data_IF_593744434536
#
_entry.id   IF_593744434536
#
_cell.length_a   1.000
_cell.length_b   1.000
_cell.length_c   1.000
_cell.angle_alpha   90.00
_cell.angle_beta   90.00
_cell.angle_gamma   90.00
#
_symmetry.space_group_name_H-M   'P 1'
#
loop_
_entity.id
_entity.type
_entity.pdbx_description
1 polymer ?
#
# COMPACT_ATOMS: atom_id res chain seq x y z
N UNK A 1 -20.65 58.90 16.90
CA UNK A 1 -21.55 57.59 16.34
C UNK A 1 -19.91 56.78 16.70
N UNK A 2 -20.01 55.63 17.49
CA UNK A 2 -18.84 55.30 18.48
C UNK A 2 -18.84 53.99 17.36
N UNK A 3 -17.59 53.80 16.72
CA UNK A 3 -17.24 52.65 15.69
C UNK A 3 -17.38 51.14 17.36
N UNK A 4 -17.82 50.69 17.02
CA UNK A 4 -18.02 49.01 17.65
C UNK A 4 -17.03 48.47 17.20
N UNK A 5 -15.68 48.66 17.99
CA UNK A 5 -14.80 47.52 17.46
C UNK A 5 -15.21 46.19 18.25
N UNK A 6 -15.41 45.07 17.21
CA UNK A 6 -15.92 43.67 17.32
C UNK A 6 -14.50 43.18 17.75
N UNK A 7 -14.75 43.11 18.74
CA UNK A 7 -13.40 42.02 19.21
C UNK A 7 -14.25 41.03 19.41
N UNK A 8 -13.31 40.15 18.28
CA UNK A 8 -13.19 38.49 18.11
C UNK A 8 -12.82 38.25 19.59
N UNK A 9 -14.01 37.15 20.08
CA UNK A 9 -13.76 36.80 21.23
C UNK A 9 -13.00 35.44 21.07
N UNK A 10 -11.93 35.71 21.34
CA UNK A 10 -11.08 34.12 21.33
C UNK A 10 -11.49 33.06 22.21
N UNK A 11 -11.79 32.39 21.46
CA UNK A 11 -11.66 31.07 22.40
C UNK A 11 -10.70 30.03 22.08
N UNK A 12 -10.48 29.17 23.54
CA UNK A 12 -9.13 28.05 23.12
C UNK A 12 -9.93 26.62 23.44
N UNK A 13 -9.20 26.14 22.23
CA UNK A 13 -9.41 24.35 21.86
C UNK A 13 -8.35 23.93 21.71
N UNK A 14 -8.01 22.94 23.14
CA UNK A 14 -7.28 21.97 23.38
C UNK A 14 -7.63 20.63 22.40
N UNK A 15 -6.51 20.12 21.65
CA UNK A 15 -6.71 19.09 20.76
C UNK A 15 -5.76 17.94 21.22
N UNK A 16 -6.43 16.77 21.29
CA UNK A 16 -5.77 15.70 21.37
C UNK A 16 -6.70 14.55 20.85
N UNK A 17 -5.31 13.36 19.94
CA UNK A 17 -6.30 12.32 19.92
C UNK A 17 -5.84 10.80 20.19
N UNK A 18 -6.65 9.97 20.34
CA UNK A 18 -6.35 8.34 20.54
C UNK A 18 -6.89 7.37 19.79
N UNK A 19 -6.40 6.19 19.25
CA UNK A 19 -6.45 5.48 18.57
C UNK A 19 -7.75 4.77 19.10
N UNK A 20 -8.09 4.40 20.27
CA UNK A 20 -9.51 3.68 20.91
C UNK A 20 -9.40 4.97 21.83
N UNK A 21 -11.46 4.65 22.16
CA UNK A 21 -12.23 5.20 23.58
C UNK A 21 -11.41 5.34 24.37
N UNK A 22 -10.43 4.44 24.85
CA UNK A 22 -9.77 4.58 26.22
C UNK A 22 -8.63 4.22 26.27
N UNK A 23 -8.12 4.60 24.62
CA UNK A 23 -6.10 4.71 24.47
C UNK A 23 -5.64 5.41 25.43
N UNK A 24 -4.02 5.27 25.34
CA UNK A 24 -2.91 6.49 25.59
C UNK A 24 -3.25 7.54 24.52
N UNK A 25 -3.70 9.12 24.97
CA UNK A 25 -3.07 10.17 24.03
C UNK A 25 -2.11 9.82 23.31
N UNK A 26 -1.95 10.15 21.68
CA UNK A 26 -0.52 9.87 20.85
C UNK A 26 0.11 11.23 20.96
N UNK A 27 1.44 10.41 21.03
CA UNK A 27 2.30 11.48 21.27
C UNK A 27 2.91 12.41 19.98
N UNK A 28 2.78 11.52 19.09
CA UNK A 28 3.27 12.08 17.57
C UNK A 28 2.34 11.34 16.19
N UNK A 29 3.05 12.19 15.08
CA UNK A 29 2.42 11.84 13.94
C UNK A 29 0.89 12.07 13.35
N UNK A 30 0.19 12.83 14.05
CA UNK A 30 -1.00 13.28 13.63
C UNK A 30 -0.64 14.55 13.24
N UNK A 31 -1.11 14.67 11.93
CA UNK A 31 -1.38 16.15 11.35
C UNK A 31 -3.42 16.75 11.65
N UNK A 32 -2.94 17.95 12.43
CA UNK A 32 -4.71 18.84 12.23
C UNK A 32 -4.41 20.13 11.34
N UNK A 33 -5.60 19.79 10.98
CA UNK A 33 -6.23 20.91 10.02
C UNK A 33 -7.84 21.40 10.96
N UNK A 34 -7.66 23.14 10.86
CA UNK A 34 -8.79 23.30 11.34
C UNK A 34 -9.66 24.07 10.23
N UNK A 35 -10.53 23.95 9.62
CA UNK A 35 -11.25 24.65 8.76
C UNK A 35 -12.87 25.47 9.77
N UNK A 36 -13.03 26.47 8.99
CA UNK A 36 -13.91 27.50 9.64
C UNK A 36 -15.37 27.79 8.74
N UNK A 37 -16.50 27.35 9.11
CA UNK A 37 -17.73 26.72 8.41
C UNK A 37 -18.17 28.26 8.29
N UNK A 38 -18.15 29.08 8.90
CA UNK A 38 -19.22 30.40 9.31
C UNK A 38 -18.16 31.65 8.11
N UNK A 39 -17.83 31.29 7.53
CA UNK A 39 -16.58 32.54 6.22
C UNK A 39 -17.35 31.62 4.61
N UNK A 40 -17.70 31.34 4.67
CA UNK A 40 -18.07 30.65 2.95
C UNK A 40 -19.68 30.67 2.49
N UNK A 41 -20.03 31.87 1.31
CA UNK A 41 -21.23 31.49 0.64
C UNK A 41 -21.20 30.73 -0.50
N UNK A 42 -22.03 29.41 -0.07
CA UNK A 42 -22.59 27.65 -0.84
C UNK A 42 -21.59 27.22 -1.74
N UNK A 43 -20.74 28.23 -2.28
CA UNK A 43 -19.95 27.30 -3.10
C UNK A 43 -18.02 27.37 -3.44
N UNK A 44 -17.84 27.58 -2.33
CA UNK A 44 -16.23 27.67 -1.68
C UNK A 44 -15.97 26.67 -0.53
N UNK A 45 -14.75 26.17 -0.88
CA UNK A 45 -13.99 25.36 -0.47
C UNK A 45 -14.01 25.86 1.53
N UNK A 46 -14.04 25.28 2.67
CA UNK A 46 -14.17 25.58 4.07
C UNK A 46 -12.45 26.06 3.98
N UNK A 47 -12.65 27.13 4.10
CA UNK A 47 -11.00 28.06 4.63
C UNK A 47 -10.15 27.37 5.55
N UNK A 48 -9.23 26.82 5.37
CA UNK A 48 -8.01 26.27 6.64
C UNK A 48 -7.41 27.44 7.44
N UNK A 49 -8.06 27.71 8.71
CA UNK A 49 -7.93 28.86 9.67
C UNK A 49 -6.35 28.27 10.61
N UNK A 50 -6.28 27.09 10.75
CA UNK A 50 -5.36 27.05 11.76
C UNK A 50 -4.93 25.13 11.14
N UNK A 51 -3.76 24.85 11.65
CA UNK A 51 -3.20 23.49 11.54
C UNK A 51 -1.85 23.41 12.18
N UNK A 52 -1.39 22.08 12.44
CA UNK A 52 -0.68 22.02 13.28
C UNK A 52 -0.10 20.75 13.44
N UNK A 53 1.49 20.31 13.31
CA UNK A 53 1.89 18.70 13.56
C UNK A 53 1.94 18.02 15.13
N UNK A 54 1.64 19.15 15.98
CA UNK A 54 1.81 18.36 17.36
C UNK A 54 0.20 17.73 17.91
N UNK A 55 1.24 16.75 18.65
CA UNK A 55 0.17 16.01 18.82
C UNK A 55 -0.96 16.29 20.33
N UNK A 56 -0.58 17.18 21.07
CA UNK A 56 -1.52 17.74 21.93
C UNK A 56 -0.95 19.20 21.93
N UNK A 57 -2.37 19.65 21.29
CA UNK A 57 -1.74 21.32 20.78
C UNK A 57 -2.90 22.43 21.38
N UNK A 58 -3.08 23.63 21.73
CA UNK A 58 -3.98 24.47 22.26
C UNK A 58 -3.66 25.71 20.86
N UNK A 59 -5.29 25.66 20.37
CA UNK A 59 -5.31 26.80 19.25
C UNK A 59 -6.15 27.94 20.26
N UNK A 60 -6.10 29.07 19.48
CA UNK A 60 -7.14 30.45 19.83
C UNK A 60 -7.95 30.52 18.80
N UNK A 61 -8.90 30.61 18.70
CA UNK A 61 -9.55 30.79 17.29
C UNK A 61 -10.97 31.62 18.15
N UNK A 62 -11.17 32.09 16.84
CA UNK A 62 -12.75 33.01 17.36
C UNK A 62 -13.74 31.76 17.69
N UNK A 63 -14.92 32.61 18.64
CA UNK A 63 -16.11 32.00 18.56
C UNK A 63 -16.60 31.74 17.10
N UNK A 64 -17.34 30.34 17.22
CA UNK A 64 -17.82 29.88 15.60
C UNK A 64 -17.96 28.28 15.40
N UNK A 65 -17.88 27.79 14.36
CA UNK A 65 -18.37 26.54 13.51
C UNK A 65 -17.12 26.15 12.85
N UNK A 66 -16.33 25.27 13.30
CA UNK A 66 -15.64 24.57 12.67
C UNK A 66 -15.30 23.32 12.16
N UNK A 67 -14.90 22.73 11.13
CA UNK A 67 -13.71 21.22 10.92
C UNK A 67 -12.91 21.17 11.53
N UNK A 68 -12.79 20.12 12.32
CA UNK A 68 -11.49 19.44 12.74
C UNK A 68 -11.48 18.06 11.88
N UNK A 69 -10.05 18.17 11.27
CA UNK A 69 -9.97 17.28 10.58
C UNK A 69 -8.30 16.68 11.11
N UNK A 70 -8.07 15.43 11.47
CA UNK A 70 -7.15 14.90 12.74
C UNK A 70 -6.42 13.71 11.33
N UNK A 71 -5.53 14.01 11.11
CA UNK A 71 -5.08 13.00 10.36
C UNK A 71 -3.81 11.86 10.89
N UNK A 72 -3.68 10.53 10.56
CA UNK A 72 -2.57 9.61 11.12
C UNK A 72 -2.15 8.71 10.19
N UNK A 73 -1.31 8.84 8.87
CA UNK A 73 -0.71 8.10 8.00
C UNK A 73 -2.23 8.21 7.09
N UNK A 74 -2.51 7.23 7.08
CA UNK A 74 -3.83 6.89 6.12
C UNK A 74 -5.45 7.03 6.87
N UNK A 75 -5.39 7.15 7.58
CA UNK A 75 -6.62 7.45 8.89
C UNK A 75 -6.44 8.51 8.73
N UNK A 76 -7.93 8.95 8.89
CA UNK A 76 -8.36 10.93 9.15
C UNK A 76 -9.97 10.34 9.31
N UNK A 77 -9.83 11.35 10.34
CA UNK A 77 -11.19 11.47 10.85
C UNK A 77 -11.57 13.54 11.04
N UNK A 78 -12.79 13.44 10.65
CA UNK A 78 -13.39 14.98 10.51
C UNK A 78 -14.62 14.93 11.58
N UNK A 79 -14.01 15.96 12.83
CA UNK A 79 -15.11 16.28 13.80
C UNK A 79 -15.39 17.88 13.57
N UNK A 80 -17.10 18.30 13.19
CA UNK A 80 -17.53 19.39 13.43
C UNK A 80 -17.66 19.58 15.04
N UNK A 81 -17.34 21.07 15.32
CA UNK A 81 -17.36 21.37 16.22
C UNK A 81 -17.92 23.00 16.30
N UNK A 82 -18.17 23.76 17.48
CA UNK A 82 -18.77 25.01 17.74
C UNK A 82 -18.38 25.35 18.86
N UNK A 83 -17.34 26.32 18.29
CA UNK A 83 -16.75 27.26 19.85
C UNK A 83 -17.34 28.06 20.29
N UNK A 84 -18.01 28.02 21.55
CA UNK A 84 -18.17 29.34 21.97
C UNK A 84 -17.15 30.20 22.98
N UNK A 85 -17.78 30.73 24.19
CA UNK A 85 -16.76 31.53 24.87
C UNK A 85 -15.88 30.01 26.13
N UNK A 86 -14.63 30.57 26.17
CA UNK A 86 -14.07 29.90 27.49
C UNK A 86 -12.79 29.06 26.65
N UNK A 87 -12.50 27.86 27.38
CA UNK A 87 -11.57 26.75 26.92
C UNK A 87 -12.39 25.72 26.84
N UNK A 88 -12.04 25.20 25.89
CA UNK A 88 -12.82 23.60 25.66
C UNK A 88 -11.61 22.76 25.18
N UNK A 89 -11.71 21.19 25.53
CA UNK A 89 -10.83 20.13 25.32
C UNK A 89 -11.42 18.84 24.71
N UNK A 90 -10.81 18.69 23.26
CA UNK A 90 -11.22 17.52 22.57
C UNK A 90 -10.46 16.42 22.36
N UNK A 91 -10.60 15.27 22.50
CA UNK A 91 -10.00 14.13 22.02
C UNK A 91 -10.32 13.45 21.16
N UNK A 92 -9.93 12.84 19.60
CA UNK A 92 -10.49 12.32 18.54
C UNK A 92 -10.25 11.14 18.39
N UNK A 93 -11.51 10.38 18.92
CA UNK A 93 -11.06 8.99 18.44
C UNK A 93 -10.39 8.43 17.10
N UNK A 94 -9.70 8.04 16.35
CA UNK A 94 -9.40 8.01 15.44
C UNK A 94 -9.66 6.50 14.77
N UNK A 95 -9.95 5.46 15.74
CA UNK A 95 -10.31 3.75 15.20
C UNK A 95 -9.25 3.29 14.77
N UNK A 96 -7.88 3.72 15.01
CA UNK A 96 -6.61 3.10 13.55
C UNK A 96 -5.80 2.11 14.41
N UNK A 97 -5.88 0.79 13.48
CA UNK A 97 -4.72 0.13 14.19
C UNK A 97 -3.38 0.45 12.96
N UNK A 98 -2.56 -0.54 13.34
CA UNK A 98 -1.34 -0.56 12.27
C UNK A 98 -1.33 -2.32 11.16
N UNK A 99 -1.24 -2.36 10.12
CA UNK A 99 -0.75 -3.84 9.81
C UNK A 99 0.82 -3.81 9.12
N UNK A 100 1.58 -5.09 9.45
CA UNK A 100 2.50 -5.28 8.86
C UNK A 100 2.69 -6.42 8.61
N UNK A 101 3.51 -6.50 7.41
CA UNK A 101 3.16 -7.47 5.99
C UNK A 101 4.77 -8.15 5.99
N UNK A 102 4.64 -9.21 5.96
CA UNK A 102 5.44 -10.54 5.74
C UNK A 102 5.53 -11.30 5.01
N UNK A 103 6.34 -11.76 3.96
CA UNK A 103 6.10 -13.13 3.06
C UNK A 103 7.21 -14.24 3.29
N UNK A 104 6.35 -15.82 3.26
CA UNK A 104 7.88 -16.69 3.59
C UNK A 104 7.37 -17.42 2.06
N UNK A 105 8.82 -18.53 1.86
CA UNK A 105 8.46 -19.45 0.93
C UNK A 105 8.48 -20.49 2.03
N UNK A 106 7.95 -21.78 1.36
CA UNK A 106 8.16 -23.02 2.44
C UNK A 106 9.33 -23.80 2.42
N UNK A 107 10.37 -23.22 1.72
CA UNK A 107 11.70 -23.67 1.77
C UNK A 107 12.77 -22.16 0.95
N UNK A 108 13.88 -22.10 1.47
CA UNK A 108 14.74 -20.86 1.43
C UNK A 108 14.26 -19.43 1.94
N UNK A 109 15.30 -18.34 1.51
CA UNK A 109 14.43 -17.12 2.02
C UNK A 109 13.60 -16.13 0.73
N UNK A 110 12.45 -15.19 0.93
CA UNK A 110 12.07 -14.27 0.13
C UNK A 110 13.15 -13.34 -0.08
N UNK A 111 13.48 -12.74 -1.78
CA UNK A 111 14.65 -11.57 -1.78
C UNK A 111 12.93 -10.46 -1.59
N UNK A 112 13.76 -10.00 -0.27
CA UNK A 112 12.75 -8.55 0.18
C UNK A 112 12.97 -7.20 -1.25
N UNK A 113 13.66 -7.36 -1.83
CA UNK A 113 13.96 -6.64 -3.12
C UNK A 113 12.66 -6.39 -3.91
N UNK A 114 12.62 -7.73 -4.17
CA UNK A 114 11.30 -8.20 -5.62
C UNK A 114 9.80 -8.48 -4.69
N UNK A 115 9.88 -8.01 -2.93
CA UNK A 115 8.52 -8.26 -2.99
C UNK A 115 8.01 -6.68 -2.66
N UNK A 116 6.56 -6.78 -2.84
CA UNK A 116 5.59 -5.59 -2.40
C UNK A 116 4.48 -6.24 -2.14
N UNK A 117 3.89 -5.97 -1.33
CA UNK A 117 2.28 -5.42 -1.26
C UNK A 117 1.22 -4.51 -1.34
N UNK A 118 0.22 -4.60 -1.82
CA UNK A 118 -0.84 -4.03 -1.85
C UNK A 118 -2.15 -4.16 -1.31
N UNK A 119 -2.21 -3.02 -0.61
CA UNK A 119 -3.68 -2.73 0.67
C UNK A 119 -4.86 -2.29 -0.42
N UNK A 120 -5.68 -3.12 -0.26
CA UNK A 120 -6.98 -2.33 -1.09
C UNK A 120 -8.36 -2.45 0.23
N UNK A 121 -9.49 -1.21 0.08
CA UNK A 121 -10.92 -1.43 0.74
C UNK A 121 -11.26 -2.80 -0.06
N UNK A 122 -12.11 -3.14 1.70
CA UNK A 122 -13.30 -4.71 1.55
C UNK A 122 -14.44 -3.69 1.16
N UNK A 123 -14.23 -2.80 0.67
CA UNK A 123 -15.85 -1.66 0.30
C UNK A 123 -16.25 -2.31 -0.84
N UNK A 124 -17.34 -3.04 -1.25
CA UNK A 124 -17.90 -3.59 -2.62
C UNK A 124 -18.78 -2.97 -3.34
N UNK A 125 -19.44 -1.44 -2.74
CA UNK A 125 -20.29 -1.20 -3.21
C UNK A 125 -20.46 -0.95 -4.44
N UNK A 126 -19.56 -0.74 -5.42
CA UNK A 126 -19.24 -0.96 -6.89
C UNK A 126 -18.25 -2.10 -7.65
N UNK A 127 -18.06 -3.03 -7.15
CA UNK A 127 -17.61 -3.90 -7.62
C UNK A 127 -16.26 -3.93 -7.85
N UNK A 128 -15.49 -2.96 -7.10
CA UNK A 128 -14.21 -2.50 -7.42
C UNK A 128 -13.57 -2.40 -6.11
N UNK A 129 -12.86 -3.13 -5.34
CA UNK A 129 -11.48 -2.49 -4.21
C UNK A 129 -10.83 -1.24 -4.90
N UNK A 130 -11.34 -0.69 -3.64
CA UNK A 130 -10.67 0.81 -3.92
C UNK A 130 -9.18 0.75 -3.36
N UNK A 131 -8.21 0.95 -4.31
CA UNK A 131 -6.98 0.68 -4.14
C UNK A 131 -6.42 1.92 -3.09
N UNK A 132 -6.09 1.07 -1.98
CA UNK A 132 -5.41 2.27 -0.65
C UNK A 132 -4.18 2.69 -0.70
N UNK A 133 -3.10 1.57 -1.09
CA UNK A 133 -1.48 1.94 -1.28
C UNK A 133 -0.95 0.74 -1.81
N UNK A 134 0.04 1.02 -2.46
CA UNK A 134 0.23 -0.24 -3.38
C UNK A 134 1.96 0.14 -2.84
N UNK A 135 2.64 -0.54 -3.78
CA UNK A 135 4.24 -1.16 -3.80
C UNK A 135 4.87 -1.09 -2.03
N UNK A 136 4.07 -1.64 -1.14
CA UNK A 136 4.28 -1.37 0.04
C UNK A 136 5.74 -2.16 0.69
N UNK A 137 6.95 -2.15 0.65
CA UNK A 137 7.94 -3.21 1.65
C UNK A 137 7.64 -3.61 2.59
N UNK A 138 8.20 -5.12 2.56
CA UNK A 138 7.87 -6.08 3.55
C UNK A 138 8.47 -5.06 5.12
N UNK A 139 7.73 -5.69 6.24
CA UNK A 139 7.78 -5.18 7.49
C UNK A 139 7.80 -3.72 7.93
N UNK A 140 6.90 -3.27 6.94
CA UNK A 140 6.65 -1.49 7.32
C UNK A 140 4.98 -1.41 7.15
N UNK A 141 5.08 -0.58 8.88
CA UNK A 141 4.08 -0.74 9.70
C UNK A 141 2.94 0.27 8.89
N UNK A 142 1.81 -0.18 8.41
CA UNK A 142 1.03 0.87 7.48
C UNK A 142 -0.32 0.83 8.96
N UNK A 143 -0.55 2.07 8.48
CA UNK A 143 -1.58 2.86 9.24
C UNK A 143 -2.75 2.85 8.54
N UNK A 144 -3.88 1.89 9.40
CA UNK A 144 -5.12 1.93 8.63
C UNK A 144 -6.40 1.87 9.57
N UNK A 145 -7.56 2.61 9.37
CA UNK A 145 -8.82 2.50 10.01
C UNK A 145 -9.03 1.17 10.37
N UNK A 146 -9.63 0.86 11.91
CA UNK A 146 -9.87 -0.48 11.85
C UNK A 146 -10.89 -1.05 11.18
N UNK A 147 -11.03 -2.64 10.49
CA UNK A 147 -11.48 -3.09 9.57
C UNK A 147 -11.01 -4.00 8.96
N UNK A 148 -11.56 -4.80 8.25
CA UNK A 148 -11.22 -5.81 6.77
C UNK A 148 -10.38 -5.26 5.83
N UNK A 149 -9.21 -5.67 5.43
CA UNK A 149 -8.63 -5.15 4.23
C UNK A 149 -8.29 -6.43 2.93
N UNK A 150 -8.81 -6.29 1.36
CA UNK A 150 -7.62 -7.09 0.69
C UNK A 150 -6.17 -6.67 0.69
N UNK A 151 -5.95 -7.72 0.96
CA UNK A 151 -4.13 -7.49 0.76
C UNK A 151 -3.40 -8.32 -0.41
N UNK A 152 -2.59 -7.71 -0.95
CA UNK A 152 -2.49 -9.00 -2.25
C UNK A 152 -0.74 -8.63 -2.50
N UNK A 153 0.29 -9.82 -2.14
CA UNK A 153 1.62 -9.61 -2.11
C UNK A 153 2.06 -10.32 -3.59
N UNK A 154 2.77 -9.44 -3.98
CA UNK A 154 3.44 -9.95 -5.10
C UNK A 154 4.94 -10.33 -4.74
N UNK A 155 5.27 -11.40 -5.59
CA UNK A 155 6.72 -11.72 -5.23
C UNK A 155 7.51 -11.66 -6.98
N UNK A 156 8.49 -10.57 -7.52
CA UNK A 156 8.99 -10.39 -8.48
C UNK A 156 7.73 -10.10 -9.64
N UNK A 157 8.09 -10.00 -10.82
CA UNK A 157 7.64 -9.54 -11.90
C UNK A 157 6.34 -10.66 -12.68
N UNK A 158 6.92 -11.58 -12.30
CA UNK A 158 5.82 -12.91 -12.63
C UNK A 158 4.15 -12.96 -12.35
N UNK A 159 3.88 -14.48 -11.90
CA UNK A 159 2.67 -14.88 -11.63
C UNK A 159 2.50 -15.27 -10.08
N UNK A 160 3.63 -15.00 -9.15
CA UNK A 160 3.35 -15.23 -7.87
C UNK A 160 3.27 -14.60 -7.51
N UNK A 161 1.29 -14.53 -7.53
CA UNK A 161 0.67 -13.47 -6.40
C UNK A 161 -0.31 -14.50 -5.37
N UNK A 162 -0.43 -13.83 -4.51
CA UNK A 162 -1.07 -14.37 -3.20
C UNK A 162 -1.65 -13.01 -2.52
N UNK A 163 -3.24 -13.47 -2.63
CA UNK A 163 -4.40 -13.04 -1.61
C UNK A 163 -4.78 -12.82 -0.60
N UNK A 164 -4.83 -12.48 0.46
CA UNK A 164 -5.71 -12.56 2.03
C UNK A 164 -6.24 -11.30 2.17
N UNK A 165 -8.03 -11.58 3.04
CA UNK A 165 -8.54 -10.63 3.57
C UNK A 165 -7.40 -10.85 5.06
N UNK A 166 -7.42 -9.27 5.67
CA UNK A 166 -7.11 -8.91 7.17
C UNK A 166 -7.52 -8.09 7.81
N UNK A 167 -8.00 -8.29 8.90
CA UNK A 167 -8.15 -7.63 9.99
C UNK A 167 -7.70 -6.46 10.25
N UNK A 168 -8.34 -4.98 11.41
CA UNK A 168 -6.71 -4.27 11.41
C UNK A 168 -8.18 -4.02 12.72
N UNK A 169 -7.31 -4.30 13.89
CA UNK A 169 -7.98 -3.72 15.50
C UNK A 169 -7.42 -2.29 15.68
N UNK A 170 -8.11 -1.78 15.79
CA UNK A 170 -7.52 -0.61 16.82
C UNK A 170 -7.38 -0.27 17.45
N UNK A 171 -5.89 0.08 17.61
CA UNK A 171 -5.02 0.23 18.79
C UNK A 171 -3.80 -1.11 18.73
N UNK A 172 -3.65 -1.97 17.69
CA UNK A 172 -2.90 -3.02 17.75
C UNK A 172 -2.04 -2.77 16.20
N UNK A 173 -1.24 -3.66 16.45
CA UNK A 173 -0.62 -4.00 15.21
C UNK A 173 -0.51 -5.39 14.49
N UNK A 174 -1.73 -5.68 13.67
CA UNK A 174 -1.32 -6.79 12.91
C UNK A 174 -0.23 -7.37 12.10
N UNK A 175 -0.43 -8.18 12.96
CA UNK A 175 1.42 -8.37 11.65
C UNK A 175 0.73 -9.69 10.78
N UNK A 176 0.94 -9.91 9.76
CA UNK A 176 0.83 -11.44 8.61
C UNK A 176 1.77 -11.45 7.79
N UNK A 177 2.44 -13.01 7.34
CA UNK A 177 2.92 -13.19 6.95
C UNK A 177 2.53 -14.61 5.91
N UNK A 178 2.43 -13.85 4.71
CA UNK A 178 1.65 -14.46 3.27
C UNK A 178 2.74 -15.48 2.43
N UNK A 179 2.51 -16.64 2.72
CA UNK A 179 2.92 -17.62 2.45
C UNK A 179 2.99 -17.85 0.32
N UNK A 180 4.25 -17.19 -0.02
CA UNK A 180 4.32 -17.73 -1.14
C UNK A 180 4.76 -19.49 -1.93
N UNK A 181 4.90 -19.84 -2.87
CA UNK A 181 5.06 -21.04 -3.32
C UNK A 181 5.79 -20.44 -4.91
N UNK A 182 6.73 -19.97 -4.91
CA UNK A 182 7.38 -19.48 -5.79
C UNK A 182 9.25 -19.75 -6.35
N UNK A 183 9.62 -19.70 -7.43
CA UNK A 183 10.78 -19.72 -7.77
C UNK A 183 11.41 -19.02 -8.20
N UNK A 184 13.06 -18.55 -8.21
CA UNK A 184 13.48 -17.94 -9.29
C UNK A 184 13.99 -18.44 -11.09
N UNK A 185 13.83 -17.95 -11.87
CA UNK A 185 14.25 -18.35 -12.95
C UNK A 185 14.84 -17.83 -13.92
N UNK A 186 16.10 -18.09 -14.18
CA UNK A 186 16.62 -17.24 -15.74
C UNK A 186 16.55 -17.81 -16.77
N UNK A 187 16.16 -17.73 -17.85
CA UNK A 187 15.98 -18.02 -19.40
C UNK A 187 17.11 -17.36 -20.06
N UNK A 188 18.11 -18.31 -20.78
CA UNK A 188 18.58 -17.51 -21.61
C UNK A 188 18.58 -19.18 -23.27
N UNK A 189 18.85 -18.36 -24.43
CA UNK A 189 18.73 -18.52 -25.66
C UNK A 189 20.45 -19.36 -25.99
N UNK A 190 20.76 -20.07 -25.89
CA UNK A 190 22.36 -20.15 -26.88
C UNK A 190 22.56 -21.58 -27.76
N UNK A 191 23.29 -21.27 -29.06
CA UNK A 191 23.60 -21.95 -29.66
C UNK A 191 24.60 -23.57 -29.64
N UNK A 192 25.09 -23.32 -28.32
CA UNK A 192 25.25 -24.59 -27.90
C UNK A 192 25.48 -24.51 -26.31
N UNK A 193 25.35 -25.54 -25.59
CA UNK A 193 25.01 -25.85 -24.04
C UNK A 193 26.22 -24.93 -23.87
N UNK A 194 26.27 -24.14 -22.54
CA UNK A 194 27.18 -23.77 -21.78
C UNK A 194 27.30 -21.94 -22.89
N UNK A 195 27.27 -22.06 -23.78
CA UNK A 195 27.70 -20.90 -24.35
C UNK A 195 26.85 -19.74 -23.92
N UNK A 196 27.46 -18.72 -24.71
CA UNK A 196 26.54 -16.74 -24.22
C UNK A 196 25.01 -16.91 -24.91
N UNK A 197 24.41 -16.53 -24.21
CA UNK A 197 22.88 -16.26 -24.40
C UNK A 197 23.16 -15.58 -26.42
N UNK A 198 22.13 -15.46 -27.19
CA UNK A 198 21.72 -14.73 -27.93
C UNK A 198 20.83 -13.45 -27.41
N UNK A 199 21.77 -12.54 -28.14
CA UNK A 199 21.05 -10.68 -27.69
C UNK A 199 19.69 -10.91 -28.98
N UNK A 200 18.76 -9.75 -28.58
CA UNK A 200 17.74 -9.80 -29.43
C UNK A 200 16.61 -10.38 -28.88
N UNK A 201 16.53 -11.58 -28.10
CA UNK A 201 15.59 -12.21 -27.61
C UNK A 201 14.41 -12.22 -27.15
N UNK A 202 13.57 -12.05 -27.64
CA UNK A 202 11.90 -12.01 -27.55
C UNK A 202 11.30 -13.55 -26.37
N UNK A 203 11.06 -12.78 -25.53
CA UNK A 203 10.63 -14.39 -24.74
C UNK A 203 8.82 -14.24 -24.31
N UNK A 204 8.36 -14.88 -24.24
CA UNK A 204 7.05 -15.18 -23.75
C UNK A 204 7.48 -16.48 -22.81
N UNK A 205 6.68 -16.32 -21.82
CA UNK A 205 6.15 -17.77 -20.66
C UNK A 205 4.96 -17.96 -20.33
N UNK A 206 4.67 -19.08 -20.87
CA UNK A 206 2.85 -18.99 -20.36
C UNK A 206 2.80 -20.24 -19.28
N UNK A 207 1.69 -20.43 -19.05
CA UNK A 207 1.60 -21.23 -17.90
C UNK A 207 0.93 -22.56 -18.92
N UNK A 208 0.58 -23.79 -18.30
CA UNK A 208 -0.08 -24.68 -18.93
C UNK A 208 -1.76 -24.43 -19.62
N UNK A 209 -2.53 -23.74 -19.66
CA UNK A 209 -3.33 -22.66 -20.01
C UNK A 209 -3.06 -22.08 -21.02
N UNK A 210 -2.00 -22.02 -21.14
CA UNK A 210 -1.38 -20.79 -22.51
C UNK A 210 -1.48 -19.61 -22.09
N UNK A 211 -1.91 -19.20 -20.88
CA UNK A 211 -2.16 -17.64 -20.26
C UNK A 211 -0.26 -17.02 -20.76
N UNK A 212 -0.13 -15.89 -20.69
CA UNK A 212 1.15 -15.69 -21.03
C UNK A 212 1.12 -14.91 -19.42
N UNK A 213 2.09 -15.41 -18.88
CA UNK A 213 2.17 -14.86 -17.43
C UNK A 213 3.47 -13.81 -17.44
N UNK A 214 4.38 -14.01 -18.07
CA UNK A 214 5.47 -12.71 -18.28
C UNK A 214 5.94 -12.63 -19.59
N UNK A 215 6.28 -11.46 -20.33
CA UNK A 215 7.29 -11.19 -21.37
C UNK A 215 8.61 -9.92 -21.08
N UNK A 216 9.54 -10.40 -21.91
CA UNK A 216 9.74 -9.52 -22.01
C UNK A 216 11.17 -9.30 -23.12
N UNK A 217 11.92 -8.61 -23.59
CA UNK A 217 13.04 -8.61 -24.72
C UNK A 217 13.90 -8.40 -24.01
N UNK A 218 15.54 -9.60 -24.02
CA UNK A 218 16.59 -9.51 -23.74
C UNK A 218 17.37 -10.56 -23.99
N UNK A 219 18.84 -10.80 -23.73
CA UNK A 219 19.83 -12.30 -23.81
C UNK A 219 19.36 -12.95 -22.47
N UNK A 220 19.18 -12.15 -21.33
CA UNK A 220 18.32 -13.12 -20.17
C UNK A 220 17.43 -12.81 -19.93
N UNK A 221 16.36 -13.44 -19.69
CA UNK A 221 14.92 -13.63 -18.93
C UNK A 221 14.81 -13.53 -17.43
N UNK A 222 15.51 -13.12 -16.65
CA UNK A 222 14.70 -13.26 -15.15
C UNK A 222 13.47 -12.99 -14.51
N UNK A 223 13.37 -13.87 -13.71
CA UNK A 223 12.10 -13.72 -13.10
C UNK A 223 11.55 -14.60 -12.66
N UNK A 224 10.24 -14.21 -11.76
CA UNK A 224 10.07 -14.93 -10.32
C UNK A 224 8.54 -15.70 -10.54
N UNK A 225 8.59 -16.69 -10.55
CA UNK A 225 6.91 -17.58 -11.23
C UNK A 225 6.23 -18.30 -9.55
N UNK A 226 5.54 -18.78 -9.53
CA UNK A 226 4.47 -19.39 -8.61
C UNK A 226 4.85 -21.21 -9.28
N UNK A 227 4.91 -21.63 -8.16
CA UNK A 227 5.24 -22.92 -8.54
C UNK A 227 4.40 -23.97 -9.57
N UNK A 228 4.34 -24.48 -10.26
CA UNK A 228 3.91 -24.67 -11.58
C UNK A 228 4.46 -25.38 -12.35
N UNK A 229 3.91 -25.41 -13.76
CA UNK A 229 4.53 -26.07 -15.12
C UNK A 229 4.19 -24.74 -16.06
N UNK A 230 5.51 -24.73 -17.19
CA UNK A 230 5.61 -23.33 -17.92
C UNK A 230 6.16 -23.91 -19.27
N UNK A 231 5.77 -23.54 -20.15
CA UNK A 231 6.77 -23.05 -21.61
C UNK A 231 7.43 -21.71 -22.01
N UNK A 232 8.76 -21.90 -21.80
CA UNK A 232 8.80 -20.52 -22.70
C UNK A 232 9.31 -20.69 -23.87
N UNK A 233 8.66 -19.36 -24.70
CA UNK A 233 8.84 -19.33 -25.81
C UNK A 233 10.29 -18.23 -26.36
N UNK A 234 11.26 -18.75 -27.11
CA UNK A 234 12.49 -17.67 -27.37
C UNK A 234 11.97 -17.40 -28.72
N UNK A 235 11.78 -16.01 -29.28
CA UNK A 235 11.81 -15.55 -30.59
C UNK A 235 13.23 -15.07 -30.90
N UNK A 236 14.11 -15.44 -31.81
CA UNK A 236 15.01 -14.89 -32.34
C UNK A 236 15.09 -14.53 -33.59
N UNK A 237 15.68 -13.49 -34.51
CA UNK A 237 15.24 -13.10 -35.97
C UNK A 237 13.86 -13.80 -35.95
N UNK A 238 14.05 -14.56 -36.99
CA UNK A 238 12.65 -15.41 -37.60
C UNK A 238 12.62 -16.81 -37.29
N UNK A 239 13.02 -17.35 -36.05
CA UNK A 239 13.14 -18.89 -35.16
C UNK A 239 12.41 -18.22 -34.10
N UNK A 240 11.79 -19.54 -33.77
CA UNK A 240 11.03 -19.94 -32.01
C UNK A 240 11.35 -20.62 -32.01
N UNK A 241 11.26 -21.07 -30.49
CA UNK A 241 11.92 -21.65 -29.99
C UNK A 241 10.87 -22.27 -28.32
N UNK A 242 11.11 -23.59 -28.21
CA UNK A 242 10.03 -23.68 -27.32
C UNK A 242 10.53 -24.38 -26.39
N UNK A 243 10.54 -24.50 -25.16
CA UNK A 243 10.89 -25.35 -24.18
C UNK A 243 10.24 -25.63 -22.97
N UNK A 244 9.54 -26.60 -22.11
CA UNK A 244 8.97 -26.79 -21.02
C UNK A 244 9.81 -27.36 -20.05
N UNK A 245 9.13 -26.65 -18.86
CA UNK A 245 10.05 -26.26 -17.63
C UNK A 245 9.26 -26.43 -16.31
N UNK A 246 9.76 -26.83 -15.28
CA UNK A 246 8.61 -26.73 -13.76
C UNK A 246 9.40 -25.89 -12.86
N UNK A 247 8.42 -24.83 -12.23
CA UNK A 247 9.14 -24.36 -11.30
C UNK A 247 8.61 -25.01 -9.83
N UNK A 248 9.75 -25.10 -8.38
CA UNK A 248 9.35 -25.47 -7.21
C UNK A 248 9.95 -24.64 -6.66
N UNK A 249 8.85 -24.60 -5.60
CA UNK A 249 9.15 -23.43 -4.07
C UNK A 249 10.52 -23.47 -3.91
N UNK A 250 10.98 -21.98 -3.46
CA UNK A 250 12.71 -21.86 -2.99
C UNK A 250 13.64 -22.44 -3.87
N UNK A 251 13.42 -22.86 -5.00
CA UNK A 251 14.62 -23.00 -6.10
C UNK A 251 14.60 -21.89 -7.21
N UNK A 252 16.08 -21.73 -6.98
CA UNK A 252 17.01 -21.11 -8.22
C UNK A 252 17.48 -21.92 -9.31
N UNK A 253 16.65 -21.54 -11.27
CA UNK A 253 16.99 -22.32 -12.04
C UNK A 253 16.94 -21.10 -12.76
N UNK A 254 18.46 -21.92 -13.68
CA UNK A 254 18.96 -21.49 -14.74
C UNK A 254 18.91 -22.50 -16.12
N UNK A 255 18.09 -21.81 -17.27
CA UNK A 255 17.05 -23.25 -18.17
C UNK A 255 18.04 -22.30 -19.49
N UNK A 256 18.66 -23.64 -20.46
CA UNK A 256 19.08 -23.08 -21.50
C UNK A 256 18.23 -23.56 -22.44
N UNK A 257 17.40 -22.88 -23.17
CA UNK A 257 17.14 -23.46 -24.68
C UNK A 257 18.03 -22.89 -25.76
N UNK A 258 18.27 -24.58 -26.56
CA UNK A 258 19.07 -24.51 -27.51
C UNK A 258 18.61 -24.06 -28.91
N UNK A 259 19.26 -23.05 -29.62
CA UNK A 259 18.91 -22.80 -31.48
C UNK A 259 19.50 -24.13 -31.96
N UNK A 260 18.51 -25.12 -32.19
CA UNK A 260 18.87 -26.27 -33.05
C UNK A 260 18.95 -25.79 -34.88
N UNK A 261 20.48 -25.02 -34.97
CA UNK A 261 21.02 -24.86 -36.28
C UNK A 261 21.87 -25.45 -36.78
#
# INVERSE_FOLDING_TARGET
MTLTQNHEKNSIIKLQASLTKNGPILRNGIVWRIFSISKTSMDQEWPLVASSTKAVYTFSLPEGEYLIHAAFGQVSRTKHLMLGKGKQSEIIILNAGGIQLKAALPKGVINKSQLKFSIYSDDTENNEHGLILSKIKPDKIVRLNSGTYHVVSHYGDGNAIVRSDLQVEAGKITEATMQHRAGEVTLKLVRQKGREALADTSWAITNESGDIVYETTNAYAYMILAEGDYFAVAKNKNQIYQKHFSISSGNKKEIEILSNT
#
